data_IF_737537311275
#
_entry.id   IF_737537311275
#
_cell.length_a   1.000
_cell.length_b   1.000
_cell.length_c   1.000
_cell.angle_alpha   90.00
_cell.angle_beta   90.00
_cell.angle_gamma   90.00
#
_symmetry.space_group_name_H-M   'P 1'
#
loop_
_entity.id
_entity.type
_entity.pdbx_description
1 polymer ?
#
# COMPACT_ATOMS: atom_id res chain seq x y z
N UNK A 1 3.97 -18.72 7.36
CA UNK A 1 3.73 -17.58 7.68
C UNK A 1 3.44 -16.75 6.55
N UNK A 2 2.08 -15.72 6.85
CA UNK A 2 1.57 -14.85 5.71
C UNK A 2 1.57 -13.21 6.67
N UNK A 3 3.40 -13.06 6.44
CA UNK A 3 3.21 -11.76 7.05
C UNK A 3 3.05 -10.75 6.23
N UNK A 4 3.03 -9.30 6.41
CA UNK A 4 2.59 -8.08 5.30
C UNK A 4 4.20 -8.39 4.17
N UNK A 5 5.34 -8.68 4.72
CA UNK A 5 6.68 -8.40 4.06
C UNK A 5 7.27 -8.81 2.89
N UNK A 6 7.01 -8.38 1.89
CA UNK A 6 7.44 -8.67 0.81
C UNK A 6 9.08 -9.46 0.32
N UNK A 7 8.60 -11.11 0.67
CA UNK A 7 9.74 -11.98 0.40
C UNK A 7 10.77 -11.81 -1.90
N UNK A 8 11.12 -11.71 -1.78
CA UNK A 8 12.31 -11.22 -3.10
C UNK A 8 11.75 -12.40 -4.34
N UNK A 9 11.19 -13.54 -4.18
CA UNK A 9 10.32 -14.24 -5.01
C UNK A 9 8.97 -13.81 -5.07
N UNK A 10 8.30 -12.97 -4.00
CA UNK A 10 7.20 -12.82 -4.34
C UNK A 10 7.07 -11.63 -5.35
N UNK A 11 8.45 -10.84 -5.18
CA UNK A 11 8.38 -9.18 -6.12
C UNK A 11 8.16 -9.97 -7.57
N UNK A 12 8.72 -10.61 -8.31
CA UNK A 12 8.76 -10.98 -9.58
C UNK A 12 7.38 -11.36 -9.95
N UNK A 13 6.64 -12.12 -9.30
CA UNK A 13 5.29 -12.72 -9.65
C UNK A 13 4.13 -11.49 -9.62
N UNK A 14 4.12 -10.88 -8.40
CA UNK A 14 3.72 -9.17 -8.32
C UNK A 14 3.70 -8.67 -9.51
N UNK A 15 4.84 -8.37 -10.02
CA UNK A 15 5.37 -7.06 -11.38
C UNK A 15 4.44 -7.78 -12.65
N UNK A 16 4.35 -9.40 -12.77
CA UNK A 16 3.97 -10.00 -13.82
C UNK A 16 1.71 -9.72 -13.67
N UNK A 17 1.50 -9.52 -12.19
CA UNK A 17 0.25 -9.84 -12.25
C UNK A 17 -0.25 -8.30 -12.37
N UNK A 18 0.61 -7.33 -12.33
CA UNK A 18 0.34 -5.70 -12.18
C UNK A 18 -0.56 -5.37 -13.84
N UNK A 19 -1.79 -4.69 -13.52
CA UNK A 19 -2.32 -4.14 -14.75
C UNK A 19 -1.36 -3.09 -15.27
N UNK A 20 -1.39 -3.12 -16.64
CA UNK A 20 -0.50 -1.53 -17.34
C UNK A 20 -1.40 -0.54 -17.59
N UNK A 21 -3.15 -0.41 -17.65
CA UNK A 21 -3.16 0.63 -18.24
C UNK A 21 -4.50 0.59 -17.17
N UNK A 22 -4.85 1.89 -16.91
CA UNK A 22 -6.54 2.23 -16.11
C UNK A 22 -7.47 1.33 -16.59
N UNK A 23 -7.77 0.62 -17.81
CA UNK A 23 -9.06 0.17 -17.93
C UNK A 23 -8.69 -1.34 -17.32
N UNK A 24 -7.46 -2.18 -17.28
CA UNK A 24 -7.72 -3.07 -16.57
C UNK A 24 -7.04 -3.30 -15.37
N UNK A 25 -6.72 -1.95 -14.70
CA UNK A 25 -6.84 -1.82 -13.10
C UNK A 25 -8.38 -1.64 -12.28
N UNK A 26 -8.63 -2.68 -11.90
CA UNK A 26 -10.14 -3.27 -11.37
C UNK A 26 -10.17 -2.16 -9.65
N UNK A 27 -11.31 -1.71 -9.27
CA UNK A 27 -11.69 -1.13 -7.97
C UNK A 27 -10.99 0.38 -8.55
N UNK A 28 -11.07 1.24 -7.19
CA UNK A 28 -10.64 3.07 -7.21
C UNK A 28 -11.68 3.43 -8.13
N UNK A 29 -13.16 3.40 -8.34
CA UNK A 29 -13.53 3.93 -9.47
C UNK A 29 -12.82 5.41 -9.83
N UNK A 30 -13.30 6.17 -8.43
CA UNK A 30 -13.10 7.69 -8.30
C UNK A 30 -11.79 8.16 -8.85
N UNK A 31 -10.77 7.36 -7.91
CA UNK A 31 -10.06 7.41 -8.56
C UNK A 31 -8.86 7.17 -9.88
N UNK A 32 -9.23 6.46 -10.34
CA UNK A 32 -9.66 6.53 -12.36
C UNK A 32 -10.48 7.02 -12.94
N UNK A 33 -11.52 7.86 -12.51
CA UNK A 33 -12.10 8.79 -13.29
C UNK A 33 -11.31 10.12 -13.25
N UNK A 34 -10.93 10.74 -12.08
CA UNK A 34 -9.92 11.61 -12.11
C UNK A 34 -8.43 11.48 -12.54
N UNK A 35 -7.76 10.69 -12.70
CA UNK A 35 -6.57 10.30 -13.23
C UNK A 35 -6.87 10.14 -15.04
N UNK A 36 -7.97 9.69 -15.28
CA UNK A 36 -8.08 9.91 -16.86
C UNK A 36 -8.41 11.22 -17.25
N UNK A 37 -9.08 11.79 -16.53
CA UNK A 37 -9.21 13.11 -17.23
C UNK A 37 -8.21 13.84 -16.94
N UNK A 38 -7.54 13.89 -16.26
CA UNK A 38 -5.94 14.54 -15.55
C UNK A 38 -5.05 13.97 -16.81
N UNK A 39 -4.58 12.77 -17.05
CA UNK A 39 -3.86 12.13 -17.79
C UNK A 39 -4.20 12.60 -19.51
N UNK A 40 -5.38 12.46 -19.86
CA UNK A 40 -6.15 13.24 -21.26
C UNK A 40 -6.01 14.23 -21.36
N UNK A 41 -5.96 15.34 -20.09
CA UNK A 41 -5.99 16.73 -20.62
C UNK A 41 -4.17 17.21 -20.79
N UNK A 42 -3.62 16.39 -20.23
CA UNK A 42 -1.63 16.57 -19.39
C UNK A 42 -1.69 16.09 -21.29
N UNK A 43 -1.33 15.23 -21.74
CA UNK A 43 -1.59 15.01 -23.37
C UNK A 43 -2.10 15.77 -24.15
N UNK A 44 -3.31 16.00 -24.08
CA UNK A 44 -4.14 17.10 -25.24
C UNK A 44 -3.10 18.48 -25.09
N UNK A 45 -2.38 19.06 -24.00
CA UNK A 45 -1.53 20.26 -23.91
C UNK A 45 -0.35 19.70 -24.30
N UNK A 46 0.14 18.41 -24.65
CA UNK A 46 1.42 18.22 -24.34
C UNK A 46 2.22 18.40 -23.30
N UNK A 47 1.89 18.11 -22.12
CA UNK A 47 2.53 18.71 -21.06
C UNK A 47 2.76 17.56 -20.22
N UNK A 48 3.50 17.37 -19.05
CA UNK A 48 3.92 16.62 -18.03
C UNK A 48 2.57 16.67 -17.15
N UNK A 49 2.28 15.77 -16.62
CA UNK A 49 1.01 15.34 -15.39
C UNK A 49 1.49 16.21 -14.22
N UNK A 50 0.24 16.97 -13.35
CA UNK A 50 0.32 17.62 -12.09
C UNK A 50 1.06 16.44 -11.79
N UNK A 51 1.68 16.96 -10.09
CA UNK A 51 2.42 16.14 -9.52
C UNK A 51 1.25 15.26 -8.44
N UNK A 52 1.67 14.08 -8.53
CA UNK A 52 0.27 12.99 -7.70
C UNK A 52 0.82 12.47 -6.52
N UNK A 53 -0.02 12.40 -5.53
CA UNK A 53 -0.34 11.78 -3.93
C UNK A 53 -1.23 10.89 -3.90
N UNK A 54 -0.51 9.36 -3.90
CA UNK A 54 -1.34 8.23 -3.68
C UNK A 54 -0.98 7.88 -2.35
N UNK A 55 -2.18 7.67 -1.64
CA UNK A 55 -2.55 7.90 0.06
C UNK A 55 -3.46 6.78 0.55
N UNK A 56 -3.05 5.57 1.62
CA UNK A 56 -3.71 5.30 2.01
C UNK A 56 -3.13 3.85 2.48
N UNK A 57 -3.86 2.45 2.71
CA UNK A 57 -3.21 1.65 3.94
C UNK A 57 -2.41 0.86 2.62
N UNK A 58 -1.46 -0.10 2.99
CA UNK A 58 -0.39 -0.66 2.27
C UNK A 58 -1.39 -1.54 1.45
N UNK A 59 -0.41 -2.32 0.17
CA UNK A 59 -1.28 -2.75 -0.17
C UNK A 59 -2.37 -2.87 -1.50
N UNK A 60 -2.97 -1.65 -1.72
CA UNK A 60 -3.83 -1.28 -2.17
C UNK A 60 -3.57 -0.78 -3.91
N UNK A 61 -2.48 -1.09 -3.86
CA UNK A 61 -1.96 -0.39 -5.32
C UNK A 61 -1.16 0.91 -5.89
N UNK A 62 -1.00 1.43 -4.82
CA UNK A 62 0.08 2.88 -5.11
C UNK A 62 1.14 2.76 -6.02
N UNK A 63 2.40 1.50 -6.02
CA UNK A 63 2.89 1.36 -7.13
C UNK A 63 2.42 1.26 -8.14
N UNK A 64 1.48 0.30 -8.61
CA UNK A 64 0.70 0.06 -10.03
C UNK A 64 0.11 1.18 -10.18
N UNK A 65 -0.78 1.98 -9.47
CA UNK A 65 -1.14 3.02 -10.34
C UNK A 65 0.36 3.86 -10.78
N UNK A 66 0.85 4.22 -10.14
CA UNK A 66 1.72 5.28 -10.50
C UNK A 66 2.70 4.79 -12.35
N UNK A 67 2.47 3.88 -12.02
CA UNK A 67 3.27 2.98 -13.44
C UNK A 67 2.57 2.63 -14.43
N UNK A 68 0.95 2.80 -14.17
CA UNK A 68 -0.08 2.80 -15.10
C UNK A 68 0.12 4.17 -15.24
N UNK A 69 0.10 5.14 -14.83
CA UNK A 69 0.32 6.28 -14.89
C UNK A 69 1.37 6.76 -16.34
N UNK A 70 2.58 6.29 -16.09
CA UNK A 70 3.75 6.36 -16.76
C UNK A 70 3.38 5.57 -18.07
N UNK A 71 3.00 4.48 -18.33
CA UNK A 71 2.52 4.26 -19.30
C UNK A 71 1.40 4.55 -20.07
N UNK A 72 0.35 5.47 -19.42
CA UNK A 72 -0.81 5.80 -19.93
C UNK A 72 -0.12 7.36 -20.55
N UNK A 73 0.77 7.78 -20.18
CA UNK A 73 1.42 9.23 -20.50
C UNK A 73 2.41 8.87 -21.50
N UNK A 74 2.86 7.90 -21.88
CA UNK A 74 3.98 6.97 -23.03
C UNK A 74 5.38 7.39 -22.27
N UNK A 75 5.87 7.31 -20.89
CA UNK A 75 6.97 8.43 -20.44
C UNK A 75 7.35 7.24 -19.75
N UNK A 76 8.58 7.40 -19.49
CA UNK A 76 9.79 6.65 -18.44
C UNK A 76 9.36 6.53 -16.95
N UNK A 77 9.33 5.36 -16.31
CA UNK A 77 8.73 4.99 -15.09
C UNK A 77 10.40 4.85 -13.97
N UNK A 78 10.39 5.64 -13.38
CA UNK A 78 12.08 5.96 -12.45
C UNK A 78 11.04 5.70 -11.17
N UNK A 79 11.63 4.72 -10.10
CA UNK A 79 11.02 4.19 -9.16
C UNK A 79 12.27 3.93 -7.78
N UNK A 80 12.12 5.18 -6.73
CA UNK A 80 12.84 5.34 -5.55
C UNK A 80 11.84 5.02 -4.18
N UNK A 81 12.88 5.21 -3.37
CA UNK A 81 11.62 4.87 -1.96
C UNK A 81 12.11 5.94 -0.90
N UNK A 82 11.48 6.76 -0.22
CA UNK A 82 11.48 7.92 0.87
C UNK A 82 13.10 7.25 1.41
N UNK A 83 13.37 6.26 2.37
CA UNK A 83 14.19 5.72 3.12
C UNK A 83 15.75 5.60 2.69
N UNK A 84 15.41 5.46 1.24
CA UNK A 84 16.94 5.14 0.42
C UNK A 84 16.88 6.48 -0.33
N UNK A 85 16.67 7.49 -0.09
CA UNK A 85 17.14 9.20 -0.49
C UNK A 85 17.51 9.83 0.96
N UNK A 86 19.30 9.21 1.09
CA UNK A 86 19.31 9.43 2.45
C UNK A 86 20.14 11.51 2.48
N UNK A 87 20.67 11.55 1.51
CA UNK A 87 21.25 12.80 1.23
C UNK A 87 20.26 13.97 0.37
N UNK A 88 20.36 15.18 0.01
CA UNK A 88 19.94 16.06 -0.93
C UNK A 88 20.87 15.52 -2.46
N UNK A 89 22.03 15.15 -2.24
CA UNK A 89 23.29 15.01 -3.04
C UNK A 89 22.37 13.04 -4.04
N UNK A 90 21.54 12.35 -3.40
CA UNK A 90 20.83 11.20 -3.75
C UNK A 90 19.71 11.69 -4.81
N UNK A 91 19.23 12.51 -4.22
CA UNK A 91 17.69 13.22 -4.86
C UNK A 91 18.20 13.91 -6.25
N UNK A 92 19.44 14.35 -6.06
CA UNK A 92 19.79 15.68 -6.96
C UNK A 92 20.28 14.53 -8.28
N UNK A 93 21.19 13.35 -8.00
CA UNK A 93 21.54 12.52 -9.34
C UNK A 93 20.35 12.05 -9.76
N UNK A 94 19.40 11.65 -9.11
CA UNK A 94 18.30 10.93 -9.00
C UNK A 94 17.45 11.83 -10.11
N UNK A 95 17.13 12.90 -9.60
CA UNK A 95 16.58 14.30 -10.16
C UNK A 95 17.40 14.69 -11.96
N UNK A 96 18.65 14.85 -11.93
CA UNK A 96 19.33 14.82 -12.91
C UNK A 96 19.74 13.63 -14.37
N UNK A 97 18.93 12.61 -14.07
CA UNK A 97 18.56 11.58 -14.77
C UNK A 97 17.74 11.38 -15.79
N UNK A 98 16.37 12.44 -15.14
CA UNK A 98 15.21 12.21 -15.84
C UNK A 98 15.39 12.74 -17.11
N UNK A 99 14.18 12.14 -18.03
CA UNK A 99 14.01 13.43 -19.48
C UNK A 99 12.61 14.15 -19.04
N UNK A 100 12.67 14.83 -20.18
CA UNK A 100 11.00 15.35 -20.29
C UNK A 100 9.63 14.32 -20.00
N UNK A 101 8.84 14.97 -19.04
CA UNK A 101 7.71 13.89 -19.00
C UNK A 101 8.14 12.40 -18.30
N UNK A 102 9.00 12.35 -18.03
CA UNK A 102 8.68 11.38 -16.79
C UNK A 102 8.46 10.94 -15.87
N UNK A 103 8.16 9.98 -15.39
CA UNK A 103 7.60 9.96 -14.06
C UNK A 103 8.58 9.17 -13.03
N UNK A 104 8.41 10.17 -11.69
CA UNK A 104 9.51 9.61 -10.79
C UNK A 104 8.10 9.84 -9.50
N UNK A 105 8.26 8.32 -9.24
CA UNK A 105 7.98 7.38 -8.06
C UNK A 105 8.89 7.39 -6.77
N UNK A 106 8.23 8.11 -5.62
CA UNK A 106 8.90 7.72 -4.67
C UNK A 106 7.99 7.01 -3.56
N UNK A 107 8.16 5.88 -3.46
CA UNK A 107 7.53 5.37 -2.18
C UNK A 107 7.80 5.96 -0.30
N UNK A 108 7.11 5.80 0.03
CA UNK A 108 6.82 5.72 1.59
C UNK A 108 7.70 7.45 1.59
N UNK A 109 7.37 8.81 0.45
CA UNK A 109 7.61 9.56 0.75
C UNK A 109 7.67 10.86 1.79
N UNK A 110 6.91 10.20 2.71
CA UNK A 110 6.77 10.91 4.42
C UNK A 110 8.10 10.31 5.20
N UNK A 111 8.75 9.81 4.46
CA UNK A 111 10.01 9.03 5.18
C UNK A 111 11.37 10.07 4.97
N UNK A 112 11.04 10.87 3.76
CA UNK A 112 12.41 11.76 3.00
C UNK A 112 12.84 12.66 4.81
N UNK A 113 14.87 12.75 4.54
CA UNK A 113 14.98 13.50 5.31
C UNK A 113 14.05 15.52 4.87
N UNK A 114 14.14 15.68 6.12
CA UNK A 114 13.68 17.41 6.37
C UNK A 114 14.68 17.88 4.62
N UNK A 115 16.07 17.92 5.39
CA UNK A 115 17.34 18.19 4.20
C UNK A 115 16.45 18.17 2.62
N UNK A 116 16.17 16.43 2.52
CA UNK A 116 16.25 15.88 0.89
C UNK A 116 14.57 16.67 0.83
N UNK A 117 13.61 17.02 1.63
CA UNK A 117 12.26 17.66 1.00
C UNK A 117 12.55 19.13 0.99
N UNK A 118 13.47 19.75 1.30
CA UNK A 118 14.23 21.23 0.83
C UNK A 118 14.34 21.77 -0.15
N UNK A 119 15.20 20.90 -0.65
CA UNK A 119 15.56 20.51 -2.32
C UNK A 119 14.50 19.95 -3.19
N UNK A 120 13.97 19.26 -2.62
CA UNK A 120 12.73 18.90 -3.34
C UNK A 120 11.57 19.53 -3.97
N UNK A 121 11.45 21.13 -3.31
CA UNK A 121 10.19 22.04 -3.90
C UNK A 121 10.76 22.72 -4.49
N UNK A 122 12.17 22.97 -5.01
CA UNK A 122 12.13 23.93 -6.24
C UNK A 122 12.38 22.85 -7.18
N UNK A 123 12.42 22.20 -7.37
CA UNK A 123 12.61 21.07 -8.45
C UNK A 123 11.22 20.76 -8.57
N UNK A 124 10.18 20.59 -7.75
CA UNK A 124 8.67 20.51 -8.17
C UNK A 124 8.07 21.98 -8.23
N UNK A 125 8.19 22.90 -8.20
CA UNK A 125 7.53 23.75 -8.53
C UNK A 125 8.58 24.44 -9.81
N UNK A 126 9.43 25.10 -10.06
CA UNK A 126 10.48 25.83 -11.06
C UNK A 126 11.42 24.75 -11.83
N UNK A 127 11.25 22.88 -11.60
CA UNK A 127 12.00 22.44 -11.96
C UNK A 127 13.62 22.61 -12.12
N UNK A 128 13.95 23.45 -11.26
CA UNK A 128 15.34 23.51 -10.64
C UNK A 128 15.99 23.15 -9.33
N UNK A 129 17.15 22.37 -9.42
CA UNK A 129 17.72 22.29 -7.88
C UNK A 129 18.85 23.36 -7.58
N UNK A 130 19.04 24.05 -6.63
CA UNK A 130 20.24 24.68 -6.18
C UNK A 130 20.86 23.63 -4.96
N UNK A 131 22.44 23.21 -5.28
CA UNK A 131 23.07 22.57 -5.05
C UNK A 131 24.38 23.18 -4.41
N UNK A 132 24.71 22.82 -3.19
CA UNK A 132 26.16 23.84 -2.56
C UNK A 132 27.05 22.87 -2.51
N UNK A 133 27.86 23.34 -3.57
CA UNK A 133 29.44 23.17 -3.81
C UNK A 133 30.33 23.59 -2.96
N UNK A 134 31.20 22.41 -2.11
CA UNK A 134 32.29 22.95 -1.53
C UNK A 134 32.25 23.13 0.50
N UNK A 135 32.92 23.42 0.89
CA UNK A 135 32.24 23.53 2.15
C UNK A 135 33.24 25.29 3.09
N UNK A 136 32.90 25.44 4.01
CA UNK A 136 33.27 26.87 4.68
C UNK A 136 32.60 28.04 3.96
N UNK A 137 33.59 28.76 3.63
CA UNK A 137 33.50 30.23 2.60
C UNK A 137 33.61 30.27 1.20
N UNK A 138 34.40 29.16 0.87
CA UNK A 138 34.66 28.93 -0.97
C UNK A 138 33.32 28.35 -1.19
N UNK A 139 31.99 27.94 -0.06
CA UNK A 139 30.88 26.78 -0.84
C UNK A 139 30.01 27.82 -1.65
N UNK A 140 29.92 27.29 -2.91
CA UNK A 140 29.17 28.04 -4.03
C UNK A 140 27.40 27.31 -4.25
N UNK A 141 26.86 27.97 -4.52
CA UNK A 141 25.22 27.24 -4.55
C UNK A 141 25.28 27.18 -6.03
N UNK A 142 25.31 26.25 -6.75
CA UNK A 142 25.20 26.07 -8.65
C UNK A 142 24.01 25.83 -8.58
N UNK A 143 22.94 26.36 -9.59
CA UNK A 143 21.82 26.12 -9.96
C UNK A 143 21.60 24.80 -10.93
N UNK A 144 21.24 23.92 -10.84
CA UNK A 144 20.85 23.09 -11.86
C UNK A 144 19.38 22.92 -12.85
N UNK A 145 19.19 23.34 -14.04
CA UNK A 145 17.77 23.19 -14.44
C UNK A 145 17.49 21.98 -14.62
N UNK A 146 16.20 21.26 -14.02
CA UNK A 146 15.72 20.21 -14.61
C UNK A 146 15.08 19.54 -15.55
N UNK A 147 14.27 18.47 -16.46
CA UNK A 147 13.51 18.13 -17.45
C UNK A 147 12.39 18.66 -16.61
N UNK A 148 11.09 19.12 -17.54
CA UNK A 148 10.13 18.55 -16.71
C UNK A 148 9.61 17.56 -16.70
N UNK A 149 8.82 17.26 -15.01
CA UNK A 149 9.02 15.83 -14.86
C UNK A 149 7.32 15.94 -13.83
N UNK A 150 6.69 14.47 -13.44
CA UNK A 150 6.06 14.40 -12.84
C UNK A 150 6.52 13.35 -11.64
N UNK A 151 6.41 13.91 -10.12
CA UNK A 151 6.23 13.31 -9.42
C UNK A 151 5.16 12.54 -9.15
N UNK A 152 4.80 11.33 -8.59
CA UNK A 152 4.20 10.48 -7.90
C UNK A 152 4.41 10.21 -6.47
N UNK A 153 3.86 10.57 -5.50
CA UNK A 153 4.24 10.36 -4.23
C UNK A 153 3.65 9.26 -3.99
N UNK A 154 4.23 8.43 -3.08
CA UNK A 154 3.31 7.17 -2.39
C UNK A 154 3.55 7.26 -0.83
N UNK A 155 2.23 7.21 0.03
CA UNK A 155 2.36 6.66 1.80
C UNK A 155 1.47 6.20 2.10
N UNK A 156 1.96 5.42 2.96
CA UNK A 156 0.59 4.88 4.46
C UNK A 156 0.03 5.85 5.32
N UNK A 157 0.85 7.28 5.34
CA UNK A 157 0.68 8.05 6.09
C UNK A 157 0.97 9.32 6.04
N UNK A 158 -0.17 9.58 5.71
CA UNK A 158 -0.36 11.14 4.54
C UNK A 158 -0.02 12.11 5.80
N UNK A 159 -0.58 12.05 6.94
CA UNK A 159 -0.27 12.91 8.04
C UNK A 159 0.73 13.41 8.88
N UNK A 160 2.12 12.29 8.19
CA UNK A 160 3.01 12.46 8.75
C UNK A 160 4.13 13.52 7.80
N UNK A 161 3.33 13.71 6.08
CA UNK A 161 4.01 14.52 5.43
C UNK A 161 3.85 15.73 5.78
N UNK A 162 4.90 16.59 5.66
CA UNK A 162 5.07 18.01 5.77
C UNK A 162 3.79 18.42 4.99
N UNK A 163 3.50 20.05 5.65
CA UNK A 163 2.75 20.78 4.98
C UNK A 163 2.78 21.14 3.55
N UNK A 164 4.37 21.97 3.89
CA UNK A 164 4.70 22.30 2.22
C UNK A 164 5.18 21.50 1.20
N UNK A 165 5.36 20.20 1.54
CA UNK A 165 5.84 19.23 0.29
C UNK A 165 4.03 18.72 -0.01
N UNK A 166 3.22 18.38 0.58
CA UNK A 166 1.90 18.08 0.62
C UNK A 166 0.90 18.68 -0.39
N UNK A 167 1.06 20.31 -0.29
CA UNK A 167 0.45 21.43 -0.40
C UNK A 167 1.08 21.52 -2.20
N UNK A 168 2.13 20.97 -2.66
CA UNK A 168 2.62 21.08 -3.99
C UNK A 168 3.05 19.71 -4.80
N UNK A 169 1.55 19.00 -4.66
CA UNK A 169 0.65 17.88 -5.19
C UNK A 169 -0.44 18.86 -5.51
N UNK A 170 -0.34 18.51 -7.25
CA UNK A 170 -1.55 19.22 -7.63
C UNK A 170 -2.67 18.30 -7.23
N UNK A 171 -2.47 16.83 -7.39
CA UNK A 171 -3.67 15.73 -7.40
C UNK A 171 -3.69 15.08 -6.11
N UNK A 172 -4.33 14.79 -5.34
CA UNK A 172 -4.18 14.11 -3.95
C UNK A 172 -5.66 12.91 -4.20
N UNK A 173 -5.11 11.71 -4.07
CA UNK A 173 -5.78 10.57 -4.23
C UNK A 173 -5.79 9.53 -3.44
N UNK A 174 -6.73 9.34 -2.47
CA UNK A 174 -6.70 8.26 -1.29
C UNK A 174 -7.19 6.77 -1.95
N UNK A 175 -6.53 6.62 -1.52
CA UNK A 175 -6.98 4.86 -2.04
C UNK A 175 -7.69 4.12 -1.08
N UNK A 176 -8.92 3.25 -1.06
CA UNK A 176 -9.68 2.47 -0.09
C UNK A 176 -9.57 1.06 -0.07
N UNK A 177 -9.80 0.78 1.09
CA UNK A 177 -9.85 -0.59 1.01
C UNK A 177 -10.92 -0.92 0.09
N UNK A 178 -10.60 -2.31 -1.06
CA UNK A 178 -11.78 -2.50 -1.69
C UNK A 178 -12.52 -3.39 -1.37
N UNK A 179 -13.80 -3.22 -2.18
CA UNK A 179 -14.84 -4.57 -1.91
C UNK A 179 -15.02 -5.41 -2.51
N UNK A 180 -15.81 -6.77 -2.01
CA UNK A 180 -15.20 -8.12 -2.05
C UNK A 180 -15.45 -8.20 -3.34
N UNK A 181 -16.60 -7.68 -4.22
CA UNK A 181 -16.97 -8.30 -5.76
C UNK A 181 -15.75 -7.65 -6.51
N UNK A 182 -14.67 -6.40 -6.04
CA UNK A 182 -13.56 -6.17 -6.84
C UNK A 182 -12.80 -7.02 -6.47
N UNK A 183 -12.36 -7.31 -5.73
CA UNK A 183 -11.29 -8.29 -5.27
C UNK A 183 -11.61 -10.06 -5.79
N UNK A 184 -13.26 -10.00 -5.84
CA UNK A 184 -13.12 -11.53 -6.79
C UNK A 184 -12.58 -11.35 -8.48
N UNK A 185 -13.19 -9.95 -8.66
CA UNK A 185 -12.29 -10.10 -10.18
C UNK A 185 -11.19 -10.12 -10.41
N UNK A 186 -10.32 -9.44 -9.35
CA UNK A 186 -8.66 -9.46 -8.87
C UNK A 186 -8.62 -11.09 -9.14
N UNK A 187 -9.36 -11.75 -7.93
CA UNK A 187 -8.72 -13.07 -8.02
C UNK A 187 -8.98 -14.09 -8.94
N UNK A 188 -9.71 -13.79 -9.78
CA UNK A 188 -10.06 -14.52 -11.25
C UNK A 188 -9.09 -13.81 -12.00
N UNK A 189 -8.75 -12.84 -12.12
CA UNK A 189 -7.97 -12.14 -13.47
C UNK A 189 -6.73 -12.68 -12.99
N UNK A 190 -6.30 -12.83 -11.51
CA UNK A 190 -4.89 -13.38 -10.98
C UNK A 190 -5.05 -14.45 -11.64
N UNK A 191 -6.00 -15.72 -11.25
CA UNK A 191 -6.08 -17.36 -11.08
C UNK A 191 -5.64 -17.18 -12.90
N UNK A 192 -6.26 -16.84 -13.48
CA UNK A 192 -6.21 -16.79 -15.29
C UNK A 192 -4.88 -16.35 -15.77
N UNK A 193 -4.22 -15.18 -15.50
CA UNK A 193 -2.27 -15.38 -15.61
C UNK A 193 -1.93 -16.34 -15.10
N UNK A 194 -2.02 -17.47 -14.06
CA UNK A 194 -1.10 -17.93 -13.40
C UNK A 194 -2.24 -19.75 -14.05
N UNK A 195 -2.73 -19.87 -15.50
CA UNK A 195 -3.25 -20.58 -16.10
C UNK A 195 -3.95 -21.34 -15.16
N UNK A 196 -4.60 -21.15 -14.42
CA UNK A 196 -5.12 -22.25 -12.99
C UNK A 196 -6.63 -21.62 -13.21
N UNK A 197 -7.49 -22.60 -13.16
CA UNK A 197 -8.66 -22.42 -13.26
C UNK A 197 -9.55 -22.39 -12.07
N UNK A 198 -10.13 -21.90 -11.49
CA UNK A 198 -10.52 -21.21 -9.84
C UNK A 198 -12.66 -20.76 -10.11
N UNK A 199 -13.05 -21.99 -9.33
CA UNK A 199 -14.52 -21.89 -8.83
C UNK A 199 -14.89 -20.54 -8.45
N UNK A 200 -16.17 -19.89 -9.16
CA UNK A 200 -16.67 -18.56 -8.32
C UNK A 200 -16.79 -18.98 -7.01
N UNK A 201 -17.21 -19.89 -6.42
CA UNK A 201 -17.33 -19.30 -4.82
C UNK A 201 -15.83 -19.48 -4.27
N UNK A 202 -15.63 -20.44 -4.65
CA UNK A 202 -14.20 -20.19 -4.44
C UNK A 202 -13.33 -19.00 -4.91
N UNK A 203 -13.23 -17.99 -5.53
CA UNK A 203 -12.71 -16.80 -5.70
C UNK A 203 -13.66 -15.62 -5.00
N UNK A 204 -14.94 -15.93 -5.01
CA UNK A 204 -15.91 -15.47 -3.56
C UNK A 204 -14.86 -15.13 -2.08
N UNK A 205 -14.89 -16.64 -1.42
CA UNK A 205 -14.29 -16.97 -1.02
C UNK A 205 -12.74 -16.09 -0.28
N UNK A 206 -11.96 -16.34 -1.01
CA UNK A 206 -10.60 -15.99 -1.04
C UNK A 206 -10.68 -14.24 -0.84
N UNK A 207 -11.67 -13.83 -1.81
CA UNK A 207 -11.94 -12.31 -1.88
C UNK A 207 -12.54 -11.81 -0.61
N UNK A 208 -13.42 -12.45 0.21
CA UNK A 208 -13.91 -12.24 1.52
C UNK A 208 -13.07 -12.14 2.38
N UNK A 209 -11.70 -13.15 2.21
CA UNK A 209 -11.03 -13.15 3.28
C UNK A 209 -9.30 -12.15 2.95
N UNK A 210 -9.55 -11.60 1.99
CA UNK A 210 -8.34 -10.81 1.47
C UNK A 210 -7.97 -9.24 2.22
N UNK A 211 -8.96 -9.17 3.11
CA UNK A 211 -8.87 -7.73 4.08
C UNK A 211 -9.23 -6.56 3.27
N UNK A 212 -10.08 -6.79 1.84
CA UNK A 212 -10.04 -5.27 1.62
C UNK A 212 -9.33 -5.24 0.77
N UNK A 213 -7.70 -5.85 0.00
CA UNK A 213 -6.25 -5.45 -0.27
C UNK A 213 -5.82 -6.73 -1.00
N UNK A 214 -5.88 -6.10 -2.32
CA UNK A 214 -5.48 -6.81 -3.73
C UNK A 214 -4.01 -7.53 -3.34
N UNK A 215 -3.12 -7.43 -2.49
CA UNK A 215 -1.94 -7.28 -2.41
C UNK A 215 -2.17 -8.75 -1.68
N UNK A 216 -3.25 -9.16 -0.26
CA UNK A 216 -3.38 -10.36 0.14
C UNK A 216 -4.23 -11.47 -0.36
N UNK A 217 -5.16 -10.73 -1.24
CA UNK A 217 -6.07 -11.77 -2.28
C UNK A 217 -4.98 -12.71 -3.28
N UNK A 218 -4.27 -11.92 -4.13
CA UNK A 218 -3.24 -12.60 -4.42
C UNK A 218 -1.94 -13.26 -4.04
N UNK A 219 -1.59 -13.42 -2.75
CA UNK A 219 -0.90 -14.41 -1.99
C UNK A 219 -1.65 -15.35 -2.11
N UNK A 220 -3.03 -15.21 -1.09
CA UNK A 220 -4.06 -16.34 -0.60
C UNK A 220 -3.95 -17.33 -2.20
N UNK A 221 -4.81 -16.61 -3.23
CA UNK A 221 -4.46 -17.14 -4.16
C UNK A 221 -3.44 -18.13 -4.76
N UNK A 222 -2.28 -17.71 -4.71
CA UNK A 222 -1.38 -18.52 -4.97
C UNK A 222 -0.76 -19.55 -3.87
N UNK A 223 -1.03 -19.28 -2.70
CA UNK A 223 -0.87 -20.55 -1.57
C UNK A 223 -2.20 -21.46 -2.03
N UNK A 224 -3.42 -21.18 -1.91
CA UNK A 224 -3.87 -21.66 -2.23
C UNK A 224 -3.81 -22.69 -3.35
N UNK A 225 -3.52 -21.88 -4.97
CA UNK A 225 -2.96 -22.91 -6.17
C UNK A 225 -2.25 -23.88 -5.78
N UNK A 226 -1.21 -23.69 -4.88
CA UNK A 226 0.11 -24.48 -4.74
C UNK A 226 -0.33 -26.10 -4.22
N UNK A 227 -1.63 -25.98 -3.01
CA UNK A 227 -2.04 -26.76 -2.32
C UNK A 227 -3.43 -27.79 -3.25
N UNK A 228 -4.06 -27.35 -4.58
CA UNK A 228 -4.51 -27.41 -5.50
C UNK A 228 -4.06 -28.41 -6.61
N UNK A 229 -2.88 -27.59 -6.98
CA UNK A 229 -1.95 -28.51 -8.09
C UNK A 229 -1.42 -29.81 -7.23
N UNK A 230 -0.76 -29.73 -5.68
CA UNK A 230 -0.69 -30.76 -5.10
C UNK A 230 -1.34 -32.44 -5.00
N UNK A 231 -2.84 -31.79 -4.86
CA UNK A 231 -3.97 -32.31 -4.56
C UNK A 231 -4.30 -33.18 -5.97
N UNK A 232 -3.75 -32.40 -6.93
CA UNK A 232 -3.98 -32.96 -8.79
C UNK A 232 -4.98 -32.41 -8.92
N UNK A 233 -5.93 -31.11 -8.75
CA UNK A 233 -7.63 -30.68 -9.06
C UNK A 233 -7.12 -29.52 -10.28
N UNK A 234 -8.43 -30.10 -11.05
CA UNK A 234 -8.12 -29.51 -12.03
C UNK A 234 -8.74 -28.08 -12.35
N UNK A 235 -9.72 -27.69 -11.50
CA UNK A 235 -10.03 -26.52 -10.85
C UNK A 235 -9.87 -26.33 -9.32
N UNK A 236 -9.47 -24.69 -9.11
CA UNK A 236 -9.54 -24.89 -7.14
C UNK A 236 -10.96 -24.69 -7.15
N UNK A 237 -11.27 -25.49 -6.09
CA UNK A 237 -12.75 -25.76 -5.23
C UNK A 237 -12.46 -24.62 -4.15
N UNK A 238 -14.21 -24.74 -4.02
CA UNK A 238 -14.28 -23.92 -2.19
C UNK A 238 -13.52 -24.75 -1.10
N UNK A 239 -13.92 -26.46 -1.64
CA UNK A 239 -13.37 -27.15 -0.16
C UNK A 239 -11.71 -27.08 0.13
N UNK A 240 -10.67 -26.80 -1.21
CA UNK A 240 -9.30 -26.69 -1.27
C UNK A 240 -9.35 -25.32 -0.81
N UNK A 241 -9.87 -23.91 -0.99
CA UNK A 241 -10.30 -23.04 -0.83
C UNK A 241 -10.15 -23.11 1.25
N UNK A 242 -10.96 -23.74 1.56
CA UNK A 242 -11.10 -23.68 3.29
C UNK A 242 -10.28 -24.67 3.53
N UNK A 243 -10.15 -25.19 3.39
CA UNK A 243 -8.73 -26.39 3.68
C UNK A 243 -7.82 -25.28 3.88
N UNK A 244 -7.24 -24.91 2.75
CA UNK A 244 -5.76 -24.07 2.93
C UNK A 244 -5.96 -22.75 3.62
N UNK A 245 -7.15 -22.01 4.00
CA UNK A 245 -7.11 -21.03 4.50
C UNK A 245 -6.93 -21.59 6.16
N UNK A 246 -7.52 -22.45 6.05
CA UNK A 246 -7.43 -23.14 7.53
C UNK A 246 -5.81 -23.59 7.75
N UNK A 247 -4.78 -23.87 6.96
CA UNK A 247 -3.73 -24.65 7.27
C UNK A 247 -2.75 -22.89 6.82
N UNK A 248 -3.16 -22.15 6.56
CA UNK A 248 -2.44 -21.01 7.00
C UNK A 248 -3.14 -20.03 7.93
N UNK A 249 -3.77 -20.60 8.86
CA UNK A 249 -4.60 -19.86 9.58
C UNK A 249 -5.39 -18.88 9.87
N UNK A 250 -5.80 -18.09 8.68
CA UNK A 250 -6.88 -17.42 8.11
C UNK A 250 -8.03 -17.47 8.13
N UNK A 251 -8.94 -16.94 9.54
CA UNK A 251 -9.81 -16.98 9.90
C UNK A 251 -11.26 -16.68 8.64
N UNK A 252 -12.39 -16.61 8.98
CA UNK A 252 -13.82 -16.17 8.63
C UNK A 252 -13.87 -15.26 8.10
N UNK A 253 -13.06 -14.16 8.82
CA UNK A 253 -13.20 -12.72 8.86
C UNK A 253 -11.90 -11.66 8.09
N UNK A 254 -10.74 -12.77 7.82
CA UNK A 254 -9.62 -13.01 7.18
C UNK A 254 -8.64 -12.74 8.17
N UNK A 255 -8.83 -12.49 9.45
CA UNK A 255 -7.79 -12.72 10.09
C UNK A 255 -6.40 -13.54 10.46
N UNK A 256 -5.12 -12.97 10.13
CA UNK A 256 -4.60 -13.92 10.50
C UNK A 256 -3.78 -14.41 12.39
N UNK A 257 -2.56 -14.92 11.87
CA UNK A 257 -2.52 -15.79 13.58
C UNK A 257 -1.99 -14.43 14.24
N UNK A 258 -1.52 -13.52 13.40
CA UNK A 258 -1.31 -11.82 14.68
C UNK A 258 -2.33 -11.12 15.04
N UNK A 259 -2.97 -11.18 14.12
CA UNK A 259 -4.18 -10.30 14.07
C UNK A 259 -4.94 -11.21 15.33
N UNK A 260 -5.24 -12.23 15.89
CA UNK A 260 -5.83 -13.26 16.53
C UNK A 260 -5.07 -12.98 17.95
N UNK A 261 -3.68 -12.92 17.86
CA UNK A 261 -2.83 -12.90 19.01
C UNK A 261 -3.09 -11.35 19.64
N UNK A 262 -2.77 -10.14 18.45
CA UNK A 262 -3.07 -8.92 19.06
C UNK A 262 -4.60 -8.69 20.01
N UNK A 263 -5.52 -9.14 19.26
CA UNK A 263 -6.98 -9.06 19.68
C UNK A 263 -6.84 -9.81 21.12
N UNK A 264 -6.65 -11.25 21.39
CA UNK A 264 -6.66 -11.85 22.63
C UNK A 264 -5.86 -11.52 23.52
N UNK A 265 -4.61 -10.62 22.94
CA UNK A 265 -3.83 -10.28 24.12
C UNK A 265 -4.45 -9.16 24.76
N UNK A 266 -4.84 -8.29 23.72
CA UNK A 266 -5.57 -7.02 24.42
C UNK A 266 -6.80 -7.84 25.74
N UNK A 267 -7.80 -8.40 24.85
CA UNK A 267 -8.44 -9.31 25.70
C UNK A 267 -8.62 -10.00 26.73
N UNK A 268 -7.57 -10.60 27.29
CA UNK A 268 -6.50 -11.83 28.37
C UNK A 268 -6.30 -10.73 29.00
N UNK A 269 -4.95 -10.16 28.74
CA UNK A 269 -4.16 -9.72 29.25
C UNK A 269 -4.61 -8.20 29.74
N UNK A 270 -4.79 -7.26 29.08
CA UNK A 270 -5.30 -6.23 29.44
C UNK A 270 -7.24 -5.84 29.14
N UNK A 271 -7.95 -6.99 29.65
CA UNK A 271 -9.05 -7.00 29.67
C UNK A 271 -10.17 -5.97 28.83
N UNK A 272 -9.28 -5.70 27.33
CA UNK A 272 -10.30 -5.44 26.44
C UNK A 272 -10.00 -4.00 26.83
N UNK A 273 -8.95 -3.36 27.23
CA UNK A 273 -7.76 -2.09 27.04
C UNK A 273 -9.07 -1.27 28.10
N UNK A 274 -8.25 0.28 27.99
CA UNK A 274 -7.27 0.84 26.90
C UNK A 274 -5.79 0.47 27.14
N UNK A 275 -5.16 -0.01 26.29
CA UNK A 275 -4.30 -0.39 26.36
C UNK A 275 -2.79 0.64 25.01
N UNK A 276 -1.99 0.99 25.51
CA UNK A 276 -0.71 1.73 24.97
C UNK A 276 -0.47 0.48 23.59
N UNK A 277 -0.38 1.59 22.66
CA UNK A 277 0.74 0.71 21.50
C UNK A 277 2.10 -0.43 21.17
N UNK A 278 3.09 0.35 22.54
CA UNK A 278 3.90 -0.06 22.51
C UNK A 278 3.94 -1.32 23.84
N UNK A 279 2.72 -1.43 24.62
CA UNK A 279 2.29 -2.36 25.37
C UNK A 279 1.89 -3.59 24.28
N UNK A 280 1.38 -3.29 23.95
CA UNK A 280 0.53 -4.62 22.84
C UNK A 280 1.67 -5.08 22.17
N UNK A 281 2.84 -4.00 21.44
CA UNK A 281 4.23 -4.42 20.50
C UNK A 281 4.68 -5.43 21.48
N UNK A 282 5.23 -4.82 22.77
CA UNK A 282 5.96 -6.11 23.63
C UNK A 282 5.53 -7.41 24.07
N UNK A 283 3.76 -7.51 24.08
CA UNK A 283 3.14 -8.53 24.07
C UNK A 283 3.18 -9.63 23.27
N UNK A 284 2.71 -9.12 21.69
CA UNK A 284 3.11 -9.99 21.32
C UNK A 284 4.05 -9.97 20.27
N UNK A 285 4.99 -9.58 20.90
CA UNK A 285 6.77 -9.63 20.45
C UNK A 285 6.51 -8.98 18.26
N UNK A 286 5.82 -8.28 18.46
CA UNK A 286 6.06 -7.19 17.34
C UNK A 286 6.82 -5.43 17.37
N UNK A 287 6.54 -5.06 16.32
CA UNK A 287 7.18 -3.76 16.36
C UNK A 287 5.92 -3.15 16.81
N UNK A 288 5.75 -1.89 17.00
CA UNK A 288 4.55 -0.98 17.25
C UNK A 288 4.63 -0.43 15.73
N UNK A 289 5.38 -0.03 15.02
CA UNK A 289 5.14 0.81 14.09
C UNK A 289 4.29 -0.64 12.89
N UNK A 290 5.11 -2.26 12.80
CA UNK A 290 3.87 -2.86 12.02
C UNK A 290 2.62 -3.04 12.75
N UNK A 291 2.41 -3.33 13.67
CA UNK A 291 0.88 -3.03 14.45
C UNK A 291 0.11 -1.80 13.70
N UNK A 292 0.60 -0.75 14.29
CA UNK A 292 0.25 0.50 13.54
C UNK A 292 0.01 0.52 11.73
N UNK A 293 0.35 0.28 11.19
CA UNK A 293 0.92 0.10 9.98
C UNK A 293 0.09 -0.59 8.76
N UNK A 294 0.33 -2.67 9.34
CA UNK A 294 -0.49 -3.30 8.64
C UNK A 294 -1.37 -4.08 9.56
N UNK A 295 -1.35 -4.40 10.80
CA UNK A 295 -2.74 -4.87 11.23
C UNK A 295 -3.99 -3.76 11.89
N UNK A 296 -3.33 -2.82 12.25
CA UNK A 296 -4.46 -1.62 13.16
C UNK A 296 -5.77 -1.26 12.11
N UNK A 297 -4.72 -1.02 10.67
CA UNK A 297 -5.99 -0.65 9.92
C UNK A 297 -7.04 -1.01 9.43
N UNK A 298 -7.22 -2.46 9.03
CA UNK A 298 -8.28 -3.46 9.01
C UNK A 298 -9.00 -3.85 10.11
N UNK A 299 -8.47 -4.16 11.43
CA UNK A 299 -9.26 -4.14 12.46
C UNK A 299 -9.73 -2.94 12.99
N UNK A 300 -9.62 -2.03 12.34
CA UNK A 300 -10.22 -0.31 12.84
C UNK A 300 -11.40 -0.39 12.03
N UNK A 301 -11.65 -0.86 10.51
CA UNK A 301 -11.92 -0.70 9.60
C UNK A 301 -13.09 -1.48 9.41
N UNK A 302 -12.84 -3.06 10.39
CA UNK A 302 -14.24 -4.14 10.78
C UNK A 302 -14.65 -3.48 11.80
N UNK A 303 -14.12 -2.77 12.66
CA UNK A 303 -14.91 -2.28 14.02
C UNK A 303 -14.11 -3.31 15.22
N UNK A 304 -13.50 -3.80 14.68
CA UNK A 304 -13.03 -4.78 16.29
C UNK A 304 -12.09 -4.38 17.26
N UNK A 305 -11.39 -3.25 16.95
CA UNK A 305 -10.93 -2.22 17.91
C UNK A 305 -10.75 -0.77 17.87
N UNK A 306 -10.75 -0.13 18.78
CA UNK A 306 -10.87 1.88 18.89
C UNK A 306 -9.88 1.97 19.21
N UNK A 307 -9.48 3.59 18.36
CA UNK A 307 -8.65 4.30 19.21
C UNK A 307 -8.84 4.82 20.71
N UNK A 308 -8.55 5.42 21.57
CA UNK A 308 -8.59 6.31 22.19
C UNK A 308 -7.59 7.46 22.94
N UNK A 309 -7.64 8.38 23.76
CA UNK A 309 -6.44 8.98 23.99
C UNK A 309 -5.65 8.03 25.02
N UNK A 310 -6.13 7.19 25.68
CA UNK A 310 -5.26 6.53 26.28
C UNK A 310 -5.38 5.17 25.89
N UNK A 311 -5.00 4.84 24.62
CA UNK A 311 -4.94 3.49 24.05
C UNK A 311 -6.00 2.89 23.15
N UNK A 312 -5.85 1.98 22.76
CA UNK A 312 -6.70 0.73 21.95
C UNK A 312 -7.89 -0.14 22.85
N UNK A 313 -8.81 -0.10 22.35
CA UNK A 313 -9.50 -1.08 22.94
C UNK A 313 -10.47 -2.26 22.26
N UNK A 314 -10.55 -3.11 22.41
CA UNK A 314 -11.31 -4.33 21.97
C UNK A 314 -12.84 -4.02 21.97
N UNK A 315 -13.78 -4.22 20.79
CA UNK A 315 -15.05 -3.92 20.45
C UNK A 315 -15.73 -5.24 20.75
N UNK A 316 -17.18 -4.93 21.74
CA UNK A 316 -17.88 -5.95 21.76
C UNK A 316 -18.39 -7.47 20.06
N UNK A 317 -18.21 -6.32 19.38
CA UNK A 317 -18.16 -7.08 18.27
C UNK A 317 -16.57 -8.28 17.62
N UNK A 318 -15.50 -7.73 18.51
CA UNK A 318 -14.46 -8.87 18.61
C UNK A 318 -14.45 -9.83 19.52
N UNK A 319 -15.15 -9.64 20.69
CA UNK A 319 -15.53 -10.62 21.40
C UNK A 319 -16.45 -11.25 21.13
N UNK A 320 -17.89 -10.88 20.23
CA UNK A 320 -18.49 -11.75 19.54
C UNK A 320 -17.72 -13.08 18.81
N UNK A 321 -16.92 -12.47 17.89
CA UNK A 321 -16.01 -13.22 16.70
C UNK A 321 -15.37 -14.24 17.33
N UNK A 322 -15.11 -14.05 18.63
CA UNK A 322 -13.89 -15.22 19.39
C UNK A 322 -15.36 -16.14 20.25
N UNK A 323 -16.39 -15.58 20.12
CA UNK A 323 -17.13 -16.43 21.20
C UNK A 323 -17.30 -16.25 22.72
N UNK A 324 -16.50 -15.02 22.73
CA UNK A 324 -16.20 -14.74 24.44
C UNK A 324 -17.45 -13.62 24.71
N UNK A 325 -17.31 -13.68 26.02
CA UNK A 325 -18.60 -12.64 26.33
C UNK A 325 -17.87 -11.39 26.79
N UNK A 326 -18.73 -10.31 26.29
CA UNK A 326 -18.25 -9.15 27.17
C UNK A 326 -18.37 -8.97 28.39
N UNK A 327 -17.44 -8.38 29.26
CA UNK A 327 -17.48 -8.24 31.04
C UNK A 327 -18.14 -6.89 30.66
N UNK A 328 -19.76 -6.83 30.84
CA UNK A 328 -20.73 -5.41 31.08
C UNK A 328 -19.86 -5.05 32.40
N UNK A 329 -18.73 -3.73 31.83
CA UNK A 329 -18.23 -2.88 32.92
C UNK A 329 -19.15 -1.75 32.76
N UNK A 330 -20.20 -1.14 34.06
CA UNK A 330 -20.71 0.09 33.99
C UNK A 330 -19.80 1.25 34.16
#
# INVERSE_FOLDING_TARGET
>A
MVTGELQEEDATVELSLRPTTLNQYIGQQKVKENLSIFIQAARMREEPLDHVLLYGPPGLGKTTLAAIIANEMGVQFRTTSGPAIERAGDLAAILSSLEPGDVLFIDEVHRLPRAVEEVLYPAMEDFFLDIVIGTGPSARSVRIDLPPFTLVGATTRAGLLSAPLRDRFGVLSRLEFYETVDLCEIVERTADIFQTSIKKEAASEVARRSRGTPRIANRLLKRIRDISQVKGETAISLETTDLSLSMLQVDDVGLDHIDQKLLKGIIEDFQGGPVGLDTIAATIGEESQTIEDVYEPYLLQIGFIQRTPRGRIVTPKAYTHFGLKVDERE
#
